data_IF_769516136388
#
_entry.id   IF_769516136388
#
_cell.length_a   1.000
_cell.length_b   1.000
_cell.length_c   1.000
_cell.angle_alpha   90.00
_cell.angle_beta   90.00
_cell.angle_gamma   90.00
#
_symmetry.space_group_name_H-M   'P 1'
#
loop_
_entity.id
_entity.type
_entity.pdbx_description
1 polymer ?
#
# COMPACT_ATOMS: atom_id res chain seq x y z
N UNK A 1 1.01 -23.32 -22.43
CA UNK A 1 1.73 -21.41 -22.66
C UNK A 1 0.40 -21.23 -21.55
N UNK A 2 1.03 -20.24 -20.62
CA UNK A 2 0.18 -19.77 -20.00
C UNK A 2 1.62 -18.42 -19.96
N UNK A 3 1.77 -16.93 -20.53
CA UNK A 3 2.48 -15.81 -20.13
C UNK A 3 1.76 -15.64 -18.63
N UNK A 4 2.92 -15.96 -17.64
CA UNK A 4 2.50 -15.68 -16.10
C UNK A 4 2.71 -14.15 -15.60
N UNK A 5 2.50 -13.35 -16.58
CA UNK A 5 2.85 -11.90 -16.23
C UNK A 5 0.90 -11.36 -15.67
N UNK A 6 1.20 -10.05 -15.33
CA UNK A 6 0.51 -9.13 -14.44
C UNK A 6 0.92 -8.02 -15.24
N UNK A 7 -0.52 -7.42 -15.93
CA UNK A 7 -0.34 -6.06 -16.10
C UNK A 7 -0.87 -5.57 -15.17
N UNK A 8 -0.32 -4.08 -14.71
CA UNK A 8 0.08 -2.78 -14.23
C UNK A 8 0.04 -1.54 -14.48
N UNK A 9 -0.24 -0.21 -14.31
CA UNK A 9 -0.55 0.75 -14.80
C UNK A 9 0.63 1.38 -13.99
N UNK A 10 1.67 1.75 -14.43
CA UNK A 10 2.83 2.94 -13.71
C UNK A 10 2.24 3.59 -12.57
N UNK A 11 2.98 4.05 -11.57
CA UNK A 11 2.35 4.90 -10.64
C UNK A 11 2.67 6.34 -11.22
N UNK A 12 3.94 6.72 -12.38
CA UNK A 12 4.29 8.07 -12.87
C UNK A 12 3.71 8.37 -13.61
N UNK A 13 3.74 7.48 -14.71
CA UNK A 13 3.37 7.97 -16.34
C UNK A 13 1.75 7.19 -16.83
N UNK A 14 1.33 6.45 -15.93
CA UNK A 14 -0.27 5.89 -16.13
C UNK A 14 0.23 4.34 -17.43
N UNK A 15 1.09 4.27 -17.60
CA UNK A 15 1.77 3.37 -19.12
C UNK A 15 1.49 2.03 -18.61
N UNK A 16 0.88 0.81 -19.05
CA UNK A 16 0.31 -0.12 -18.48
C UNK A 16 1.74 -0.83 -19.09
N UNK A 17 1.98 -1.54 -17.82
CA UNK A 17 3.64 -2.46 -17.81
C UNK A 17 3.11 -3.79 -18.17
N UNK A 18 3.77 -5.28 -18.85
CA UNK A 18 3.46 -6.36 -18.63
C UNK A 18 4.51 -7.17 -17.60
N UNK A 19 4.28 -7.54 -16.71
CA UNK A 19 5.50 -7.76 -16.09
C UNK A 19 5.00 -9.24 -15.10
N UNK A 20 6.23 -9.90 -15.36
CA UNK A 20 6.13 -11.51 -14.91
C UNK A 20 6.24 -11.50 -13.88
N UNK A 21 5.11 -12.34 -13.02
CA UNK A 21 4.91 -12.37 -11.78
C UNK A 21 5.68 -12.56 -10.89
N UNK A 22 6.99 -13.80 -10.96
CA UNK A 22 8.56 -13.83 -10.75
C UNK A 22 9.18 -12.88 -10.14
N UNK A 23 9.21 -11.73 -10.80
CA UNK A 23 9.79 -10.11 -11.01
C UNK A 23 8.82 -9.06 -10.30
N UNK A 24 7.76 -9.23 -9.78
CA UNK A 24 6.97 -7.95 -9.50
C UNK A 24 7.66 -7.74 -7.80
N UNK A 25 8.34 -8.41 -7.28
CA UNK A 25 8.91 -7.28 -6.26
C UNK A 25 10.72 -7.20 -6.35
N UNK A 26 11.35 -6.92 -8.19
CA UNK A 26 12.51 -6.66 -8.18
C UNK A 26 12.75 -5.11 -8.80
N UNK A 27 11.84 -3.94 -7.98
CA UNK A 27 11.54 -3.21 -8.61
C UNK A 27 11.59 -3.02 -9.78
N UNK A 28 10.74 -3.44 -10.76
CA UNK A 28 10.14 -3.43 -11.82
C UNK A 28 10.03 -1.89 -12.69
N UNK A 29 10.96 -1.79 -13.55
CA UNK A 29 11.11 0.16 -14.36
C UNK A 29 9.79 -0.51 -15.81
N UNK A 30 8.95 0.69 -15.36
CA UNK A 30 8.27 1.25 -16.90
C UNK A 30 8.78 1.46 -18.13
N UNK A 31 8.21 0.65 -18.94
CA UNK A 31 8.59 0.81 -20.51
C UNK A 31 9.06 1.74 -20.73
N UNK A 32 8.16 3.35 -20.74
CA UNK A 32 7.87 4.40 -21.28
C UNK A 32 8.79 5.02 -20.47
N UNK A 33 8.56 5.15 -19.38
CA UNK A 33 9.55 6.87 -18.75
C UNK A 33 10.53 6.22 -17.93
N UNK A 34 10.78 4.71 -17.70
CA UNK A 34 11.78 3.93 -16.70
C UNK A 34 12.19 4.32 -15.48
N UNK A 35 10.68 5.04 -14.71
CA UNK A 35 10.88 5.12 -13.75
C UNK A 35 10.40 3.88 -13.01
N UNK A 36 10.49 3.78 -11.34
CA UNK A 36 9.56 2.15 -10.99
C UNK A 36 8.34 2.32 -11.25
N UNK A 37 7.62 0.90 -11.42
CA UNK A 37 6.25 0.53 -11.71
C UNK A 37 5.40 1.33 -10.88
N UNK A 38 5.69 0.92 -9.19
CA UNK A 38 5.21 1.27 -8.23
C UNK A 38 5.93 2.49 -7.47
N UNK A 39 4.66 3.22 -7.01
CA UNK A 39 4.87 4.27 -5.92
C UNK A 39 5.66 3.94 -5.19
N UNK A 40 7.12 5.12 -4.49
CA UNK A 40 7.99 5.40 -3.02
C UNK A 40 7.65 5.58 -2.36
N UNK A 41 5.81 5.73 -2.23
CA UNK A 41 5.66 7.19 -1.12
C UNK A 41 4.32 6.77 -0.75
N UNK A 42 3.50 6.70 -0.06
CA UNK A 42 2.47 6.56 0.69
C UNK A 42 1.34 7.22 -0.61
N UNK A 43 0.60 6.51 -1.32
CA UNK A 43 -0.80 7.00 -1.95
C UNK A 43 -2.02 7.17 -1.30
N UNK A 44 -2.68 8.45 -1.61
CA UNK A 44 -4.19 8.28 -1.37
C UNK A 44 -5.10 7.44 -2.02
N UNK A 45 -5.96 6.23 -0.90
CA UNK A 45 -6.73 6.34 -1.65
C UNK A 45 -8.22 6.67 -0.98
N UNK A 46 -9.32 6.68 -1.95
CA UNK A 46 -10.83 6.55 -1.42
C UNK A 46 -11.95 5.38 -1.84
N UNK A 47 -12.64 5.52 -1.47
CA UNK A 47 -13.85 4.68 -1.34
C UNK A 47 -14.21 4.07 -3.09
N UNK A 48 -13.98 5.13 -3.53
CA UNK A 48 -14.15 4.97 -5.39
C UNK A 48 -12.46 4.48 -6.02
N UNK A 49 -11.29 4.10 -5.36
CA UNK A 49 -10.17 4.21 -5.74
C UNK A 49 -9.94 2.87 -5.24
N UNK A 50 -10.45 2.41 -3.90
CA UNK A 50 -10.05 1.32 -3.43
C UNK A 50 -9.39 -0.01 -3.93
N UNK A 51 -10.67 -0.28 -4.94
CA UNK A 51 -10.25 -1.55 -5.59
C UNK A 51 -8.97 -1.49 -6.25
N UNK A 52 -8.79 -0.37 -6.85
CA UNK A 52 -7.62 -0.39 -8.10
C UNK A 52 -6.15 0.06 -6.90
N UNK A 53 -6.36 0.31 -5.82
CA UNK A 53 -5.07 0.76 -5.10
C UNK A 53 -4.71 -0.11 -4.04
N UNK A 54 -5.31 -1.26 -3.78
CA UNK A 54 -5.46 -1.84 -2.89
C UNK A 54 -6.02 -3.53 -3.52
N UNK A 55 -6.75 -3.67 -3.87
CA UNK A 55 -7.65 -5.14 -3.86
C UNK A 55 -6.40 -5.82 -5.19
N UNK A 56 -6.52 -5.26 -6.63
CA UNK A 56 -5.75 -5.15 -7.77
C UNK A 56 -4.31 -4.91 -8.05
N UNK A 57 -3.77 -5.13 -6.19
CA UNK A 57 -2.03 -4.45 -6.39
C UNK A 57 -1.61 -5.53 -6.57
N UNK A 58 -0.42 -6.04 -7.45
CA UNK A 58 -0.12 -7.64 -7.33
C UNK A 58 1.11 -7.11 -6.46
N UNK A 59 1.48 -6.74 -5.51
CA UNK A 59 2.51 -6.78 -4.52
C UNK A 59 1.72 -6.19 -2.73
N UNK A 60 2.46 -6.66 -1.90
CA UNK A 60 1.63 -6.72 -0.83
C UNK A 60 1.17 -5.09 -0.86
N UNK A 61 0.26 -4.27 0.24
CA UNK A 61 -0.01 -2.87 0.22
C UNK A 61 -0.15 -2.90 1.71
N UNK A 62 0.34 -2.29 2.23
CA UNK A 62 -0.29 -1.82 3.78
C UNK A 62 -1.00 -0.38 3.82
N UNK A 63 -2.25 -0.30 4.32
CA UNK A 63 -2.79 0.89 4.03
C UNK A 63 -3.10 1.23 5.23
N UNK A 64 -2.90 2.82 6.08
CA UNK A 64 -2.77 3.26 6.83
C UNK A 64 -4.25 4.39 6.65
N UNK A 65 -5.51 3.82 7.81
CA UNK A 65 -6.21 4.09 7.72
C UNK A 65 -6.57 5.46 8.84
N UNK A 66 -6.55 6.75 9.05
CA UNK A 66 -5.97 7.88 9.31
C UNK A 66 -7.02 8.88 9.56
N UNK A 67 -7.17 9.95 10.25
CA UNK A 67 -7.37 11.32 10.28
C UNK A 67 -6.83 12.20 10.09
N UNK A 68 -7.04 13.71 9.70
CA UNK A 68 -5.81 14.92 9.97
C UNK A 68 -5.86 15.36 11.31
N UNK A 69 -7.47 15.25 12.31
CA UNK A 69 -7.45 15.05 13.81
C UNK A 69 -6.42 14.22 14.32
N UNK A 70 -6.06 13.27 14.21
CA UNK A 70 -5.72 12.23 14.70
C UNK A 70 -3.68 12.25 14.99
N UNK A 71 -3.76 12.73 16.60
CA UNK A 71 -2.33 13.06 16.66
C UNK A 71 -1.57 11.57 16.75
N UNK A 72 -1.59 11.03 17.16
CA UNK A 72 -0.76 9.47 16.80
C UNK A 72 -0.90 9.19 15.48
N UNK A 73 -1.68 9.64 14.54
CA UNK A 73 -1.52 9.12 13.25
C UNK A 73 -0.24 10.28 12.37
N UNK A 74 -0.15 11.23 12.89
CA UNK A 74 0.98 12.49 12.52
C UNK A 74 2.95 11.63 12.37
N UNK A 75 2.17 11.31 14.34
CA UNK A 75 3.56 10.80 14.69
C UNK A 75 4.36 8.85 13.53
N UNK A 76 2.93 8.42 13.41
CA UNK A 76 3.66 7.25 12.03
C UNK A 76 3.71 7.39 11.04
N UNK A 77 3.11 8.80 10.29
CA UNK A 77 3.24 9.01 9.24
C UNK A 77 4.45 8.98 8.64
N UNK A 78 5.61 9.92 9.46
CA UNK A 78 7.73 9.53 8.47
C UNK A 78 8.04 8.28 8.52
N UNK A 79 7.59 7.21 9.62
CA UNK A 79 7.68 6.25 9.39
C UNK A 79 7.12 5.10 8.34
N UNK A 80 5.95 5.57 7.84
CA UNK A 80 5.11 4.86 6.66
C UNK A 80 6.44 5.43 5.71
N UNK A 81 6.15 7.34 5.52
CA UNK A 81 7.05 7.36 3.88
C UNK A 81 8.25 6.57 3.73
N UNK A 82 9.12 6.72 5.44
CA UNK A 82 10.78 6.12 5.48
C UNK A 82 10.13 4.34 4.85
N UNK A 83 9.59 3.55 5.26
CA UNK A 83 9.00 2.40 5.19
C UNK A 83 8.87 2.25 3.17
N UNK A 84 8.06 3.04 2.90
CA UNK A 84 7.86 2.58 1.72
C UNK A 84 8.53 2.95 0.48
N UNK A 85 9.84 3.89 0.52
CA UNK A 85 11.29 4.17 0.44
C UNK A 85 12.19 2.99 0.49
N UNK A 86 11.94 2.68 1.52
CA UNK A 86 12.80 1.29 1.59
C UNK A 86 12.53 -0.03 0.68
N UNK A 87 11.62 0.09 1.11
CA UNK A 87 10.31 -1.08 0.64
C UNK A 87 10.32 -0.77 -1.02
N UNK A 88 10.43 -0.29 -1.98
CA UNK A 88 10.37 0.41 -3.25
C UNK A 88 10.36 -1.35 -4.28
N UNK A 89 9.07 -1.58 -4.93
CA UNK A 89 9.00 -2.84 -5.62
C UNK A 89 8.15 -4.08 -4.81
N UNK A 90 8.52 -3.87 -3.48
CA UNK A 90 8.14 -5.09 -2.80
C UNK A 90 6.60 -4.49 -2.09
N UNK A 91 6.61 -3.54 -1.52
CA UNK A 91 5.52 -2.78 -0.42
C UNK A 91 5.16 -1.72 -1.37
N UNK A 92 3.58 -1.75 -1.12
CA UNK A 92 3.17 -0.26 -1.23
C UNK A 92 2.21 0.24 -0.27
N UNK A 93 2.67 1.89 -0.04
CA UNK A 93 1.82 2.19 1.22
C UNK A 93 0.86 2.91 0.93
N UNK A 94 -0.37 3.13 1.09
CA UNK A 94 -1.71 3.66 1.15
C UNK A 94 -2.06 4.24 2.10
N UNK A 95 -2.45 5.35 1.93
CA UNK A 95 -3.44 6.35 3.17
C UNK A 95 -4.91 5.99 2.51
N UNK A 96 -6.05 5.88 3.72
CA UNK A 96 -7.19 6.43 3.70
C UNK A 96 -7.83 7.04 4.99
N UNK A 97 -8.21 8.32 4.34
CA UNK A 97 -9.12 9.29 5.70
C UNK A 97 -10.19 8.55 5.82
N UNK A 98 -10.55 8.02 7.06
CA UNK A 98 -11.83 7.50 7.50
C UNK A 98 -13.34 8.27 7.49
N UNK A 99 -12.64 9.85 7.81
CA UNK A 99 -13.75 10.87 7.48
C UNK A 99 -14.58 10.81 6.08
N UNK A 100 -13.55 10.95 5.48
CA UNK A 100 -14.25 10.63 3.63
C UNK A 100 -14.46 9.58 2.92
N UNK A 101 -14.05 8.70 4.11
CA UNK A 101 -14.38 7.34 3.15
C UNK A 101 -14.94 5.91 4.08
N UNK A 102 -16.20 6.15 4.77
CA UNK A 102 -16.86 5.49 5.58
C UNK A 102 -17.49 4.54 5.09
N UNK A 103 -17.27 4.04 3.80
CA UNK A 103 -17.95 2.78 3.46
C UNK A 103 -16.59 1.55 3.53
N UNK A 104 -15.16 2.10 2.93
CA UNK A 104 -14.25 1.19 3.02
C UNK A 104 -13.33 1.02 4.57
N UNK A 105 -13.40 2.11 5.44
CA UNK A 105 -13.45 1.93 6.67
C UNK A 105 -14.58 1.13 7.82
N UNK A 106 -15.75 1.04 7.57
CA UNK A 106 -16.77 0.23 8.02
C UNK A 106 -16.83 -1.18 7.73
N UNK A 107 -16.35 -1.53 5.99
CA UNK A 107 -16.18 -2.84 5.65
C UNK A 107 -14.80 -3.44 5.91
N UNK A 108 -13.74 -2.85 6.42
CA UNK A 108 -12.76 -3.26 7.48
C UNK A 108 -12.61 -2.90 8.81
N UNK A 109 -14.01 -2.43 9.51
CA UNK A 109 -13.70 -2.68 10.80
C UNK A 109 -12.91 -2.05 11.88
N UNK A 110 -12.79 -0.68 10.86
CA UNK A 110 -11.69 0.57 11.62
C UNK A 110 -12.49 0.89 13.32
N UNK A 111 -11.72 0.75 14.04
CA UNK A 111 -12.75 1.04 15.24
C UNK A 111 -11.85 2.42 16.20
N UNK A 112 -10.99 2.40 15.86
CA UNK A 112 -10.24 3.44 16.34
C UNK A 112 -8.74 3.79 15.22
N UNK A 113 -7.79 4.94 15.17
CA UNK A 113 -7.03 5.14 14.06
C UNK A 113 -5.87 5.93 15.05
N UNK A 114 -4.84 5.47 14.40
CA UNK A 114 -3.85 5.11 13.21
C UNK A 114 -4.68 3.30 13.38
N UNK A 115 -4.94 2.90 12.05
CA UNK A 115 -5.17 1.61 11.84
C UNK A 115 -4.45 0.95 10.78
N UNK A 116 -4.03 -0.21 11.03
CA UNK A 116 -2.85 -0.50 9.84
C UNK A 116 -2.89 -1.65 9.48
N UNK A 117 -3.45 -1.87 8.05
CA UNK A 117 -4.27 -3.38 7.85
C UNK A 117 -2.90 -3.77 6.26
N UNK A 118 -2.64 -4.73 6.72
CA UNK A 118 -1.71 -5.24 5.45
C UNK A 118 -2.68 -6.47 4.55
N UNK A 119 -2.44 -5.93 2.98
CA UNK A 119 -3.23 -7.07 2.29
C UNK A 119 -2.34 -7.35 1.26
N UNK A 120 -2.23 -8.57 0.65
CA UNK A 120 -2.15 -9.13 -0.45
C UNK A 120 -3.51 -9.07 -1.29
N UNK A 121 -3.83 -8.26 -2.41
CA UNK A 121 -5.18 -8.26 -3.53
C UNK A 121 -6.21 -7.99 -2.40
N UNK A 122 -6.66 -8.84 -2.50
CA UNK A 122 -7.97 -8.03 -1.57
C UNK A 122 -8.28 -9.52 0.10
N UNK A 123 -6.99 -10.37 0.18
CA UNK A 123 -7.04 -10.91 1.62
C UNK A 123 -6.19 -10.10 2.43
N UNK A 124 -6.90 -9.35 3.32
CA UNK A 124 -6.05 -8.86 4.86
C UNK A 124 -5.55 -10.27 5.08
N UNK A 125 -3.62 -9.87 5.54
CA UNK A 125 -2.99 -10.87 6.00
C UNK A 125 -2.55 -10.49 7.63
N UNK A 126 -2.21 -9.00 8.11
CA UNK A 126 -2.10 -8.62 8.58
C UNK A 126 -3.12 -7.27 9.10
N UNK A 127 -2.84 -7.11 10.41
CA UNK A 127 -4.11 -6.09 10.84
C UNK A 127 -2.79 -5.40 12.56
N UNK A 128 -2.67 -3.87 13.06
CA UNK A 128 -2.35 -3.72 14.19
C UNK A 128 -3.41 -2.18 14.04
N UNK A 129 -3.83 -1.85 15.65
CA UNK A 129 -4.40 -0.80 15.53
C UNK A 129 -3.46 0.01 16.75
N UNK A 130 -3.46 1.20 16.43
CA UNK A 130 -2.23 1.97 16.93
C UNK A 130 -1.04 2.79 16.66
N UNK A 131 -0.68 3.80 16.86
CA UNK A 131 0.63 4.39 15.81
C UNK A 131 1.59 2.96 16.47
N UNK A 132 2.76 2.70 15.63
CA UNK A 132 3.99 1.88 15.81
C UNK A 132 4.96 2.74 15.82
N UNK A 133 6.06 2.84 16.92
CA UNK A 133 7.80 3.37 16.25
C UNK A 133 8.13 2.42 14.89
N UNK A 134 8.98 3.12 14.67
CA UNK A 134 9.89 2.58 13.30
C UNK A 134 9.84 1.26 13.10
N UNK A 135 10.98 0.60 14.05
CA UNK A 135 11.52 -0.39 14.38
C UNK A 135 10.08 -1.45 14.68
N UNK A 136 9.09 -1.07 15.25
CA UNK A 136 7.76 -2.42 15.37
C UNK A 136 6.87 -2.21 13.94
N UNK A 137 7.33 -1.18 13.37
CA UNK A 137 6.45 -0.87 11.80
C UNK A 137 6.96 -1.89 11.01
N UNK A 138 8.27 -1.62 10.89
CA UNK A 138 8.91 -2.50 10.15
C UNK A 138 9.24 -4.22 10.73
N UNK A 139 9.15 -4.38 11.79
CA UNK A 139 8.86 -5.77 12.34
C UNK A 139 7.39 -6.56 12.24
N UNK A 140 6.60 -5.63 11.69
CA UNK A 140 5.22 -6.13 11.51
C UNK A 140 4.84 -5.92 9.98
N UNK A 141 5.51 -5.40 9.28
CA UNK A 141 5.60 -5.46 7.64
C UNK A 141 6.23 -6.95 6.98
N UNK A 142 7.78 -7.10 8.06
CA UNK A 142 8.69 -8.16 7.10
C UNK A 142 8.17 -9.74 7.82
N UNK A 143 6.83 -9.45 8.82
CA UNK A 143 5.85 -10.74 9.29
C UNK A 143 5.67 -11.23 7.73
N UNK A 144 5.66 -10.19 6.97
CA UNK A 144 4.35 -10.81 5.84
C UNK A 144 5.11 -10.22 4.35
N UNK A 145 5.93 -9.76 4.14
CA UNK A 145 6.58 -9.41 2.85
C UNK A 145 7.73 -9.96 2.28
#
# INVERSE_FOLDING_TARGET
>A
MDDDRVEYPCARCGATNRIPRGRLRDDPRCGRCKESVFPDQPVAASDATWRREVEDCPIPVLVDFWAPWCGPCHAVAPALEQAAKERKGKLKIVKLNVDENPRTSAMHQVQSIPTLILQRGPLLVGRVSGALPKTELDAFIDRYV
#
